data_IF_490953599250
#
_entry.id   IF_490953599250
#
_cell.length_a   1.000
_cell.length_b   1.000
_cell.length_c   1.000
_cell.angle_alpha   90.00
_cell.angle_beta   90.00
_cell.angle_gamma   90.00
#
_symmetry.space_group_name_H-M   'P 1'
#
loop_
_entity.id
_entity.type
_entity.pdbx_description
1 polymer ?
#
# COMPACT_ATOMS: atom_id res chain seq x y z
N UNK A 1 -6.52 -29.60 -38.72
CA UNK A 1 -6.95 -28.90 -37.31
C UNK A 1 -5.24 -29.35 -36.28
N UNK A 2 -4.33 -28.85 -36.63
CA UNK A 2 -3.34 -29.13 -36.11
C UNK A 2 -3.09 -28.04 -34.82
N UNK A 3 -2.60 -27.96 -33.83
CA UNK A 3 -3.02 -27.04 -32.86
C UNK A 3 -1.48 -27.30 -32.10
N UNK A 4 -0.79 -26.19 -32.88
CA UNK A 4 0.30 -25.95 -32.77
C UNK A 4 0.95 -24.98 -31.19
N UNK A 5 1.05 -25.70 -30.34
CA UNK A 5 1.61 -25.56 -29.05
C UNK A 5 2.97 -24.55 -29.62
N UNK A 6 2.57 -23.12 -29.37
CA UNK A 6 3.87 -22.49 -29.18
C UNK A 6 4.19 -22.18 -27.56
N UNK A 7 4.75 -23.16 -26.84
CA UNK A 7 5.66 -23.00 -25.64
C UNK A 7 6.77 -22.41 -25.83
N UNK A 8 6.65 -20.98 -25.97
CA UNK A 8 7.97 -20.28 -25.44
C UNK A 8 8.42 -20.89 -24.54
N UNK A 9 10.28 -21.14 -24.93
CA UNK A 9 10.67 -21.50 -23.54
C UNK A 9 10.74 -20.07 -22.71
N UNK A 10 10.55 -19.88 -21.49
CA UNK A 10 10.32 -18.73 -20.52
C UNK A 10 11.83 -18.84 -20.20
N UNK A 11 12.36 -17.82 -20.53
CA UNK A 11 13.83 -17.06 -20.00
C UNK A 11 14.04 -17.35 -18.33
N UNK A 12 14.99 -17.76 -17.45
CA UNK A 12 14.77 -17.50 -16.45
C UNK A 12 15.09 -16.56 -15.47
N UNK A 13 15.12 -15.52 -16.34
CA UNK A 13 15.89 -14.03 -16.22
C UNK A 13 14.11 -12.85 -15.95
N UNK A 14 12.86 -14.08 -16.26
CA UNK A 14 12.09 -13.13 -16.27
C UNK A 14 10.97 -13.34 -15.37
N UNK A 15 11.11 -14.36 -14.00
CA UNK A 15 10.96 -14.41 -13.06
C UNK A 15 11.44 -14.20 -11.96
N UNK A 16 12.84 -13.70 -12.31
CA UNK A 16 13.71 -13.17 -11.08
C UNK A 16 13.15 -11.81 -9.96
N UNK A 17 12.32 -11.21 -10.81
CA UNK A 17 12.14 -9.83 -10.70
C UNK A 17 11.44 -9.01 -10.15
N UNK A 18 9.95 -10.03 -9.80
CA UNK A 18 9.33 -9.23 -9.40
C UNK A 18 9.04 -8.76 -7.22
N UNK A 19 8.70 -9.42 -6.99
CA UNK A 19 9.45 -9.64 -5.65
C UNK A 19 10.76 -9.13 -4.81
N UNK A 20 11.87 -8.93 -6.03
CA UNK A 20 13.22 -8.49 -5.49
C UNK A 20 12.77 -7.01 -5.16
N UNK A 21 12.58 -6.36 -6.00
CA UNK A 21 12.06 -5.19 -5.75
C UNK A 21 12.08 -4.12 -4.64
N UNK A 22 10.68 -4.73 -4.21
CA UNK A 22 10.18 -4.48 -2.66
C UNK A 22 11.38 -4.66 -1.70
N UNK A 23 11.88 -5.89 -1.28
CA UNK A 23 12.70 -5.79 -0.86
C UNK A 23 14.15 -5.54 -0.80
N UNK A 24 14.59 -4.83 -2.03
CA UNK A 24 15.58 -4.09 -2.32
C UNK A 24 15.27 -2.56 -1.57
N UNK A 25 13.86 -2.13 -2.18
CA UNK A 25 13.78 -0.98 -1.41
C UNK A 25 13.22 -0.72 -0.07
N UNK A 26 12.81 -2.01 0.67
CA UNK A 26 13.16 -2.32 2.03
C UNK A 26 14.53 -1.84 2.39
N UNK A 27 15.50 -2.31 2.09
CA UNK A 27 16.69 -2.51 2.27
C UNK A 27 17.62 -1.10 1.76
N UNK A 28 17.17 -0.28 0.83
CA UNK A 28 17.72 1.31 1.29
C UNK A 28 17.36 1.71 1.68
N UNK A 29 15.71 1.97 2.43
CA UNK A 29 15.02 2.82 3.72
C UNK A 29 15.66 2.63 4.91
N UNK A 30 16.14 1.02 5.25
CA UNK A 30 16.64 0.63 6.49
C UNK A 30 17.95 1.12 6.14
N UNK A 31 19.25 0.92 5.08
CA UNK A 31 20.25 2.01 5.39
C UNK A 31 20.18 3.34 5.86
N UNK A 32 19.08 3.80 4.96
CA UNK A 32 18.89 5.32 5.17
C UNK A 32 18.41 5.47 6.62
N UNK A 33 17.51 5.03 7.11
CA UNK A 33 17.38 5.27 8.70
C UNK A 33 18.52 4.96 9.80
N UNK A 34 19.04 4.05 9.02
CA UNK A 34 20.24 3.77 9.96
C UNK A 34 21.17 5.15 10.20
N UNK A 35 21.35 5.52 9.12
CA UNK A 35 21.93 7.04 9.35
C UNK A 35 21.29 8.11 10.12
N UNK A 36 20.27 8.26 10.16
CA UNK A 36 19.30 8.79 10.99
C UNK A 36 19.62 8.32 12.59
N UNK A 37 20.10 7.36 12.35
CA UNK A 37 20.28 6.60 13.95
C UNK A 37 21.82 7.20 14.47
N UNK A 38 22.23 6.66 13.16
CA UNK A 38 23.83 7.35 13.39
C UNK A 38 23.92 8.91 13.95
N UNK A 39 22.89 9.93 13.13
CA UNK A 39 22.99 11.45 13.23
C UNK A 39 22.65 11.63 15.07
N UNK A 40 21.51 11.14 15.67
CA UNK A 40 20.82 10.94 16.79
C UNK A 40 21.94 10.32 17.87
N UNK A 41 22.30 9.80 17.60
CA UNK A 41 23.04 8.94 18.61
C UNK A 41 24.42 9.75 18.74
N UNK A 42 25.18 10.25 18.13
CA UNK A 42 26.32 11.27 17.75
C UNK A 42 26.00 12.68 18.00
N UNK A 43 24.69 13.13 18.14
CA UNK A 43 24.55 14.48 18.96
C UNK A 43 24.21 14.22 20.28
N UNK A 44 23.46 13.20 20.90
CA UNK A 44 23.78 12.64 21.79
C UNK A 44 25.13 12.77 23.21
N UNK A 45 25.86 12.61 21.78
CA UNK A 45 27.75 11.92 22.28
C UNK A 45 28.04 10.83 22.52
N UNK A 46 26.45 9.96 22.59
CA UNK A 46 26.97 8.32 22.48
C UNK A 46 27.80 7.71 21.96
N UNK A 47 28.51 6.49 22.16
CA UNK A 47 29.66 5.61 21.55
C UNK A 47 28.73 4.93 20.27
N UNK A 48 29.29 5.13 19.05
CA UNK A 48 29.17 5.14 17.56
C UNK A 48 28.08 3.06 17.81
N UNK A 49 28.79 2.74 18.78
CA UNK A 49 28.27 1.10 18.54
C UNK A 49 26.70 1.29 18.98
N UNK A 50 26.28 2.12 19.47
CA UNK A 50 24.46 2.20 19.78
C UNK A 50 23.85 2.79 18.68
N UNK A 51 24.45 3.08 17.91
CA UNK A 51 23.64 3.51 16.83
C UNK A 51 23.07 2.43 16.19
N UNK A 52 23.75 1.18 16.06
CA UNK A 52 22.71 -0.25 15.32
C UNK A 52 21.81 -0.33 16.35
N UNK A 53 22.55 -0.64 17.79
CA UNK A 53 21.49 -0.61 18.80
C UNK A 53 20.24 0.04 18.82
N UNK A 54 20.34 1.12 18.51
CA UNK A 54 19.15 2.48 18.76
C UNK A 54 18.05 2.24 17.10
N UNK A 55 19.05 1.72 16.26
CA UNK A 55 18.54 1.59 14.73
C UNK A 55 17.85 0.32 15.22
N UNK A 56 18.06 -0.43 15.91
CA UNK A 56 17.65 -2.10 15.46
C UNK A 56 16.16 -2.01 16.43
N UNK A 57 16.44 -1.04 17.66
CA UNK A 57 15.28 -1.13 18.72
C UNK A 57 14.07 -0.46 17.78
N UNK A 58 14.51 0.77 16.92
CA UNK A 58 13.76 1.40 16.65
C UNK A 58 12.50 1.10 14.70
N UNK A 59 13.55 -0.05 14.48
CA UNK A 59 13.30 -0.72 13.15
C UNK A 59 11.98 -1.96 13.58
N UNK A 60 12.19 -2.48 15.39
CA UNK A 60 11.29 -3.68 15.89
C UNK A 60 10.09 -2.96 16.52
N UNK A 61 10.26 -1.57 16.92
CA UNK A 61 8.69 -1.16 17.21
C UNK A 61 8.27 -0.40 15.86
N UNK A 62 8.79 0.08 15.14
CA UNK A 62 8.35 0.14 14.03
C UNK A 62 7.37 -1.11 13.34
N UNK A 63 8.29 -1.94 13.08
CA UNK A 63 7.48 -3.05 12.77
C UNK A 63 6.27 -3.89 13.32
N UNK A 64 6.76 -3.81 14.96
CA UNK A 64 5.17 -3.99 15.63
C UNK A 64 3.99 -2.87 15.51
N UNK A 65 4.55 -1.75 15.46
CA UNK A 65 3.48 -0.31 15.37
C UNK A 65 3.17 -0.67 14.00
N UNK A 66 3.44 -1.02 12.99
CA UNK A 66 2.94 -0.63 11.56
C UNK A 66 2.23 -2.46 11.24
N UNK A 67 2.61 -3.13 11.85
CA UNK A 67 2.24 -4.85 11.68
C UNK A 67 1.27 -4.84 12.50
N UNK A 68 0.52 -4.43 13.71
CA UNK A 68 -0.52 -3.87 14.68
C UNK A 68 -1.15 -2.44 13.89
N UNK A 69 -1.13 -1.95 13.15
CA UNK A 69 -1.52 -0.89 11.96
C UNK A 69 -2.47 -1.78 10.90
N UNK A 70 -1.71 -2.50 10.11
CA UNK A 70 -2.36 -3.31 9.08
C UNK A 70 -3.16 -4.44 9.79
N UNK A 71 -2.75 -5.13 10.63
CA UNK A 71 -3.85 -6.11 11.43
C UNK A 71 -5.26 -5.16 11.84
N UNK A 72 -4.99 -4.57 12.75
CA UNK A 72 -6.30 -3.15 12.80
C UNK A 72 -7.04 -2.63 11.94
N UNK A 73 -7.14 -2.13 11.03
CA UNK A 73 -6.99 -1.53 10.35
C UNK A 73 -7.51 -1.78 8.36
N UNK A 74 -6.31 -2.72 8.30
CA UNK A 74 -6.39 -3.42 6.96
C UNK A 74 -6.55 -5.01 6.34
N UNK A 75 -6.68 -5.93 7.40
CA UNK A 75 -7.44 -6.57 7.33
C UNK A 75 -9.19 -6.38 8.04
N UNK A 76 -9.71 -6.76 6.61
CA UNK A 76 -11.50 -6.39 6.34
C UNK A 76 -12.43 -7.50 6.31
N UNK A 77 -13.73 -7.68 6.96
CA UNK A 77 -14.19 -8.90 6.95
C UNK A 77 -14.91 -8.50 5.22
N UNK A 78 -15.11 -9.43 4.19
CA UNK A 78 -15.64 -9.47 3.13
C UNK A 78 -16.79 -8.85 3.11
N UNK A 79 -17.75 -8.17 2.34
CA UNK A 79 -19.29 -7.82 2.74
C UNK A 79 -20.32 -9.22 2.07
N UNK A 80 -20.09 -9.65 1.54
CA UNK A 80 -21.12 -10.96 0.93
C UNK A 80 -20.73 -12.55 1.62
N UNK A 81 -21.45 -12.67 2.26
CA UNK A 81 -21.63 -13.87 3.18
C UNK A 81 -20.78 -15.60 2.43
N UNK A 82 -20.96 -15.61 1.26
CA UNK A 82 -20.08 -16.38 0.72
C UNK A 82 -18.75 -16.66 0.70
N UNK A 83 -18.07 -15.07 0.61
CA UNK A 83 -16.60 -14.90 0.50
C UNK A 83 -16.09 -15.14 2.03
N UNK A 84 -16.50 -15.38 2.97
CA UNK A 84 -16.36 -15.20 4.63
C UNK A 84 -15.08 -16.00 4.68
N UNK A 85 -15.38 -17.26 4.23
CA UNK A 85 -14.37 -18.74 4.68
C UNK A 85 -13.48 -18.19 4.21
N UNK A 86 -13.15 -18.00 3.00
CA UNK A 86 -11.82 -17.95 2.11
C UNK A 86 -10.65 -16.92 3.03
N UNK A 87 -11.52 -15.50 3.07
CA UNK A 87 -11.21 -14.48 3.83
C UNK A 87 -10.76 -14.61 4.99
N UNK A 88 -11.59 -15.49 5.39
CA UNK A 88 -11.46 -15.56 6.92
C UNK A 88 -10.37 -16.07 6.71
N UNK A 89 -9.42 -17.74 6.21
CA UNK A 89 -8.76 -18.37 6.46
C UNK A 89 -7.48 -17.10 5.59
N UNK A 90 -7.47 -16.31 5.03
CA UNK A 90 -6.41 -15.27 4.42
C UNK A 90 -6.01 -14.85 5.79
N UNK A 91 -6.97 -14.05 6.87
CA UNK A 91 -6.56 -13.29 7.69
C UNK A 91 -5.94 -14.34 8.63
N UNK A 92 -6.69 -14.99 9.06
CA UNK A 92 -5.72 -16.45 10.49
C UNK A 92 -4.30 -16.56 10.11
N UNK A 93 -4.15 -16.86 8.69
CA UNK A 93 -2.82 -17.07 7.86
C UNK A 93 -1.65 -15.79 8.20
N UNK A 94 -2.49 -14.69 7.94
CA UNK A 94 -1.57 -13.24 7.82
C UNK A 94 -1.61 -13.52 9.13
N UNK A 95 -2.30 -13.67 10.27
CA UNK A 95 -2.17 -13.08 11.88
C UNK A 95 -0.95 -14.41 12.78
N UNK A 96 -0.83 -15.47 11.98
CA UNK A 96 0.10 -16.40 12.04
C UNK A 96 1.59 -16.30 11.73
N UNK A 97 1.53 -15.27 10.41
CA UNK A 97 3.01 -15.00 10.32
C UNK A 97 3.21 -13.97 10.62
N UNK A 98 2.20 -12.78 11.36
CA UNK A 98 2.73 -11.72 12.28
C UNK A 98 3.00 -12.17 13.23
N UNK A 99 2.34 -13.34 14.30
CA UNK A 99 2.99 -14.01 15.19
C UNK A 99 5.04 -14.36 14.92
N UNK A 100 4.85 -15.05 14.12
CA UNK A 100 6.73 -15.19 13.59
C UNK A 100 7.77 -13.71 13.61
N UNK A 101 7.05 -13.05 12.97
CA UNK A 101 7.72 -11.98 12.48
C UNK A 101 7.85 -10.76 13.22
N UNK A 102 6.57 -10.56 13.95
CA UNK A 102 6.23 -9.42 15.47
C UNK A 102 6.81 -10.04 16.83
N UNK A 103 7.32 -11.83 16.76
CA UNK A 103 7.59 -12.59 17.84
C UNK A 103 9.67 -12.24 17.57
N UNK A 104 9.90 -12.38 16.31
CA UNK A 104 11.44 -11.38 16.31
C UNK A 104 11.63 -10.19 16.20
N UNK A 105 10.84 -9.47 16.16
CA UNK A 105 10.59 -7.55 16.28
C UNK A 105 10.53 -7.24 17.53
N UNK A 106 9.54 -8.65 18.49
CA UNK A 106 9.19 -8.27 20.19
C UNK A 106 10.65 -8.41 20.72
N UNK A 107 11.30 -9.44 20.56
CA UNK A 107 12.51 -10.60 21.47
C UNK A 107 13.42 -8.98 20.73
N UNK A 108 13.78 -8.39 19.48
CA UNK A 108 14.76 -7.55 18.96
C UNK A 108 14.37 -6.22 19.95
N UNK A 109 13.28 -5.82 20.08
CA UNK A 109 12.37 -4.91 21.04
C UNK A 109 13.42 -4.83 22.63
N UNK A 110 13.03 -5.81 23.25
CA UNK A 110 13.67 -6.20 24.34
C UNK A 110 14.78 -6.42 24.20
N UNK A 111 16.14 -7.08 23.57
CA UNK A 111 17.51 -6.77 23.60
C UNK A 111 18.16 -6.15 23.38
N UNK A 112 17.23 -4.62 22.75
CA UNK A 112 17.95 -3.58 22.79
C UNK A 112 17.56 -2.02 23.82
N UNK A 113 16.07 -2.84 24.16
CA UNK A 113 15.79 -1.71 25.02
C UNK A 113 16.80 -1.46 26.08
N UNK A 114 17.75 -2.34 26.42
CA UNK A 114 18.65 -1.54 27.63
C UNK A 114 19.41 -0.13 27.19
N UNK A 115 19.58 -0.16 26.23
CA UNK A 115 19.90 1.09 25.78
C UNK A 115 19.68 2.54 25.85
N UNK A 116 18.24 2.63 26.38
CA UNK A 116 17.50 3.65 26.88
C UNK A 116 17.75 4.04 28.70
N UNK A 117 18.20 2.72 29.11
CA UNK A 117 19.31 3.22 30.47
C UNK A 117 20.41 4.33 30.61
N UNK A 118 21.01 4.07 29.08
CA UNK A 118 22.31 5.24 28.70
C UNK A 118 21.10 6.96 29.07
N UNK A 119 20.41 6.70 28.50
CA UNK A 119 19.79 8.08 27.69
C UNK A 119 19.29 8.69 29.55
N UNK A 120 19.32 7.38 30.36
CA UNK A 120 18.34 7.90 32.11
C UNK A 120 19.50 9.51 32.55
N UNK A 121 21.12 9.08 32.13
CA UNK A 121 21.87 10.15 32.82
C UNK A 121 21.82 11.40 31.75
N UNK A 122 21.32 11.28 31.04
CA UNK A 122 21.33 12.90 30.05
C UNK A 122 19.81 12.91 30.33
N UNK A 123 19.17 12.56 30.39
CA UNK A 123 17.45 12.88 30.90
C UNK A 123 17.65 13.91 31.93
N UNK A 124 17.86 13.12 32.85
CA UNK A 124 18.14 13.87 34.31
C UNK A 124 19.37 14.73 34.21
N UNK A 125 20.20 14.93 33.67
CA UNK A 125 20.90 16.35 33.73
C UNK A 125 20.42 17.53 32.85
N UNK A 126 19.59 17.25 32.02
CA UNK A 126 18.56 18.04 31.23
C UNK A 126 17.44 18.37 31.58
N UNK A 127 17.09 17.96 32.99
CA UNK A 127 15.87 18.14 33.46
C UNK A 127 14.36 17.45 33.12
N UNK A 128 15.08 16.32 31.62
CA UNK A 128 13.73 15.66 31.02
C UNK A 128 13.33 14.18 31.90
N UNK A 129 13.67 13.87 32.86
CA UNK A 129 13.98 13.10 33.77
C UNK A 129 12.35 12.28 33.56
N UNK A 130 11.37 13.08 33.79
CA UNK A 130 9.47 12.72 33.65
C UNK A 130 9.17 12.00 32.21
N UNK A 131 9.74 12.61 31.28
CA UNK A 131 9.59 12.48 29.77
C UNK A 131 10.23 10.96 30.28
N UNK A 132 11.57 10.58 30.24
CA UNK A 132 12.47 9.48 30.04
C UNK A 132 11.57 8.51 31.10
N UNK A 133 10.98 8.41 32.25
CA UNK A 133 10.02 7.99 33.13
C UNK A 133 9.06 7.28 32.28
N UNK A 134 8.30 8.58 31.81
CA UNK A 134 6.83 8.08 30.84
C UNK A 134 7.04 7.41 29.67
N UNK A 135 8.29 7.57 28.85
CA UNK A 135 8.98 6.59 27.68
C UNK A 135 9.24 5.45 27.84
N UNK A 136 9.63 4.92 29.11
CA UNK A 136 10.20 3.64 29.96
C UNK A 136 8.85 2.97 29.93
N UNK A 137 7.08 3.84 31.00
CA UNK A 137 6.50 2.90 31.42
C UNK A 137 5.80 2.33 30.06
N UNK A 138 5.15 3.82 29.14
CA UNK A 138 5.04 3.67 27.84
C UNK A 138 5.51 2.56 27.13
N UNK A 139 7.23 2.76 26.83
CA UNK A 139 7.15 1.38 26.81
C UNK A 139 7.19 -0.01 26.59
N UNK A 140 6.90 -0.42 28.17
CA UNK A 140 6.65 -1.15 28.88
C UNK A 140 5.56 -1.64 28.77
N UNK A 141 4.34 -1.25 28.83
CA UNK A 141 2.79 -1.31 28.00
C UNK A 141 2.87 -1.34 26.94
N UNK A 142 3.66 -1.03 25.85
CA UNK A 142 3.83 -1.00 24.63
C UNK A 142 3.97 -2.43 23.94
N UNK A 143 5.22 -3.40 24.97
CA UNK A 143 5.89 -4.50 24.59
C UNK A 143 4.59 -5.73 25.30
N UNK A 144 4.11 -5.38 26.05
CA UNK A 144 3.46 -6.04 27.32
C UNK A 144 2.16 -6.38 25.69
N UNK A 145 1.30 -5.13 25.98
CA UNK A 145 0.53 -4.78 24.50
C UNK A 145 0.89 -6.10 23.40
N UNK A 146 1.36 -5.97 22.87
CA UNK A 146 2.78 -6.27 22.09
C UNK A 146 2.68 -8.08 22.18
N UNK A 147 2.88 -8.54 23.10
CA UNK A 147 3.57 -9.32 23.73
C UNK A 147 2.05 -10.55 23.85
N UNK A 148 1.09 -9.70 24.34
CA UNK A 148 -0.42 -10.15 24.68
C UNK A 148 -0.78 -10.85 23.19
N UNK A 149 -0.67 -9.83 22.37
CA UNK A 149 -1.28 -9.61 21.01
C UNK A 149 -1.09 -11.05 20.39
N UNK A 150 0.38 -11.39 20.20
CA UNK A 150 1.37 -12.23 19.63
C UNK A 150 1.07 -13.95 20.63
N UNK A 151 0.75 -13.67 21.79
CA UNK A 151 0.13 -15.22 22.11
C UNK A 151 -1.30 -15.40 22.28
N UNK A 152 -1.77 -14.75 21.93
CA UNK A 152 -3.06 -15.54 21.16
C UNK A 152 -3.04 -15.87 20.14
N UNK A 153 -4.06 -17.58 20.20
CA UNK A 153 -4.00 -18.34 18.97
C UNK A 153 -4.93 -17.95 17.69
N UNK A 154 -4.58 -17.56 16.70
CA UNK A 154 -5.57 -17.49 15.54
C UNK A 154 -6.56 -17.99 15.55
N UNK A 155 -7.66 -17.93 15.32
CA UNK A 155 -8.90 -19.03 15.39
C UNK A 155 -9.88 -18.27 13.87
N UNK A 156 -10.57 -19.04 13.33
CA UNK A 156 -11.53 -18.54 12.06
C UNK A 156 -12.50 -17.52 12.46
N UNK A 157 -12.90 -17.95 13.67
CA UNK A 157 -14.34 -17.01 13.82
C UNK A 157 -13.74 -16.06 14.87
N UNK A 158 -12.89 -15.54 14.99
CA UNK A 158 -12.26 -14.60 15.30
C UNK A 158 -10.98 -13.50 14.49
N UNK A 159 -11.25 -14.08 12.90
CA UNK A 159 -10.21 -13.71 12.11
C UNK A 159 -10.65 -12.31 12.20
N UNK A 160 -11.32 -11.63 12.36
CA UNK A 160 -11.78 -9.85 11.84
C UNK A 160 -11.74 -9.18 13.41
N UNK A 161 -11.16 -9.77 14.70
CA UNK A 161 -11.23 -9.69 16.45
C UNK A 161 -10.16 -8.45 16.00
N UNK A 162 -10.16 -6.94 16.03
CA UNK A 162 -9.45 -6.08 16.18
C UNK A 162 -8.86 -5.21 17.16
N UNK A 163 -9.64 -5.27 18.36
CA UNK A 163 -9.07 -4.92 19.74
C UNK A 163 -8.37 -5.12 19.91
N UNK A 164 -7.67 -6.07 19.79
CA UNK A 164 -5.96 -5.99 20.88
C UNK A 164 -5.22 -5.42 19.36
N UNK A 165 -5.37 -5.76 18.74
CA UNK A 165 -4.34 -4.61 17.61
C UNK A 165 -4.63 -3.68 17.89
N UNK A 166 -5.62 -2.82 17.72
CA UNK A 166 -5.92 -1.27 17.59
C UNK A 166 -5.40 -0.60 19.24
N UNK A 167 -5.46 -1.39 20.15
CA UNK A 167 -4.60 -1.00 21.47
C UNK A 167 -3.22 -1.10 21.59
N UNK A 168 -2.89 -2.20 20.77
CA UNK A 168 -0.97 -2.52 20.45
C UNK A 168 -0.78 -1.45 19.81
N UNK A 169 -1.38 -0.95 18.80
CA UNK A 169 -0.84 0.16 18.12
C UNK A 169 -0.77 1.37 18.19
N UNK A 170 -2.03 2.12 19.26
CA UNK A 170 -2.10 2.64 19.68
C UNK A 170 -0.77 2.81 20.76
N UNK A 171 -0.46 2.19 21.90
CA UNK A 171 0.59 2.65 22.61
C UNK A 171 1.81 2.41 21.78
N UNK A 172 1.89 0.88 20.82
CA UNK A 172 3.17 1.47 20.52
C UNK A 172 3.51 2.30 19.53
N UNK A 173 2.63 3.48 18.91
CA UNK A 173 2.60 4.54 18.38
C UNK A 173 3.16 5.82 19.15
N UNK A 174 2.26 5.77 20.60
CA UNK A 174 2.69 6.82 21.13
C UNK A 174 3.81 6.32 21.71
N UNK A 175 4.64 5.11 22.30
CA UNK A 175 5.90 4.69 22.52
C UNK A 175 6.45 5.49 21.45
N UNK A 176 6.87 5.34 20.11
CA UNK A 176 7.07 6.00 19.03
C UNK A 176 7.36 7.43 19.30
N UNK A 177 6.37 8.02 19.29
CA UNK A 177 6.09 9.67 19.60
C UNK A 177 6.85 9.98 20.92
N UNK A 178 6.54 9.32 22.14
CA UNK A 178 7.38 9.98 23.50
C UNK A 178 9.19 9.66 23.15
N UNK A 179 9.65 8.21 22.27
CA UNK A 179 10.99 8.05 21.97
C UNK A 179 11.54 9.30 20.99
N UNK A 180 10.30 9.87 19.91
CA UNK A 180 10.95 11.17 19.34
C UNK A 180 10.75 12.37 20.16
N UNK A 181 9.72 12.53 20.71
CA UNK A 181 10.04 14.00 21.57
C UNK A 181 11.27 13.76 22.64
N UNK A 182 11.48 12.49 23.30
CA UNK A 182 12.83 12.91 24.18
C UNK A 182 14.24 12.71 23.40
N UNK A 183 14.12 12.50 22.30
CA UNK A 183 15.56 12.34 21.26
C UNK A 183 15.55 14.12 21.11
N UNK A 184 14.48 14.82 20.50
CA UNK A 184 14.38 16.03 20.23
C UNK A 184 14.37 16.40 21.51
N UNK A 185 14.11 16.54 22.51
CA UNK A 185 14.46 17.50 23.80
C UNK A 185 15.86 17.44 24.28
N UNK A 186 16.52 16.35 24.28
CA UNK A 186 18.07 16.30 24.54
C UNK A 186 18.72 16.81 23.58
N UNK A 187 18.04 17.11 22.28
CA UNK A 187 19.01 17.43 21.52
C UNK A 187 18.88 18.79 21.16
N UNK A 188 17.16 19.72 21.37
CA UNK A 188 16.96 20.88 21.52
C UNK A 188 15.90 20.97 22.20
N UNK A 189 16.25 21.54 23.47
CA UNK A 189 15.27 21.64 24.66
C UNK A 189 14.20 22.19 24.51
N UNK A 190 14.24 23.66 23.84
CA UNK A 190 13.65 24.68 23.92
C UNK A 190 12.80 24.96 22.55
N UNK A 191 12.55 23.88 21.65
CA UNK A 191 12.29 23.89 20.10
C UNK A 191 11.45 22.76 20.25
N UNK A 192 9.80 23.19 20.41
CA UNK A 192 8.81 22.29 20.11
C UNK A 192 8.83 22.44 18.48
N UNK A 193 8.97 22.97 17.81
CA UNK A 193 8.89 22.30 16.66
C UNK A 193 9.66 21.49 16.05
N UNK A 194 11.17 21.20 16.58
CA UNK A 194 11.67 20.09 16.58
C UNK A 194 10.67 18.96 16.88
N UNK A 195 10.48 18.80 18.04
CA UNK A 195 9.41 17.69 18.43
C UNK A 195 8.75 17.00 17.88
N UNK A 196 7.59 18.28 17.21
CA UNK A 196 6.51 18.14 16.69
C UNK A 196 6.91 17.26 15.29
N UNK A 197 7.99 17.33 14.76
CA UNK A 197 9.05 17.10 13.69
C UNK A 197 9.64 16.01 14.13
N UNK A 198 10.24 15.31 14.84
CA UNK A 198 10.68 14.48 15.11
C UNK A 198 9.46 13.26 15.39
N UNK A 199 8.81 13.69 16.00
CA UNK A 199 7.12 12.68 15.94
C UNK A 199 6.72 12.38 15.19
N UNK A 200 6.50 12.98 14.37
CA UNK A 200 5.74 12.88 13.27
C UNK A 200 6.60 11.93 11.97
N UNK A 201 7.75 12.52 11.85
CA UNK A 201 8.68 11.66 11.29
C UNK A 201 9.43 10.00 11.30
N UNK A 202 9.52 9.78 13.04
CA UNK A 202 9.34 8.39 13.52
C UNK A 202 8.54 7.62 13.57
N UNK A 203 7.22 8.35 13.87
CA UNK A 203 5.54 7.72 13.37
C UNK A 203 5.72 7.67 12.15
N UNK A 204 5.73 8.24 10.84
CA UNK A 204 5.90 8.18 9.68
C UNK A 204 6.51 7.09 9.47
N UNK A 205 7.86 7.14 9.63
CA UNK A 205 8.83 5.84 9.27
C UNK A 205 8.62 4.73 9.87
N UNK A 206 7.93 4.54 11.02
CA UNK A 206 7.64 3.30 11.82
C UNK A 206 6.45 2.62 10.66
N UNK A 207 5.47 3.13 10.86
CA UNK A 207 4.08 2.91 9.83
C UNK A 207 4.32 2.56 8.71
N UNK A 208 5.45 3.27 7.85
CA UNK A 208 5.45 2.86 6.64
C UNK A 208 6.32 1.44 6.19
N UNK A 209 7.59 1.30 7.35
CA UNK A 209 8.29 0.01 7.49
C UNK A 209 7.73 -0.85 7.87
N UNK A 210 7.00 -0.78 9.24
CA UNK A 210 6.13 -1.85 9.38
C UNK A 210 4.64 -2.30 8.43
N UNK A 211 4.75 -1.61 7.78
CA UNK A 211 3.49 -1.85 6.55
C UNK A 211 4.14 -2.39 5.69
N UNK A 212 5.77 -2.03 4.88
CA UNK A 212 6.12 -2.75 4.08
C UNK A 212 6.38 -4.09 4.23
N UNK A 213 7.03 -4.14 5.87
CA UNK A 213 7.17 -5.65 6.50
C UNK A 213 5.63 -6.39 6.28
N UNK A 214 4.73 -5.79 6.72
CA UNK A 214 3.78 -6.80 6.59
C UNK A 214 3.29 -7.20 4.90
N UNK A 215 3.25 -6.05 3.90
CA UNK A 215 2.73 -6.73 2.49
C UNK A 215 3.90 -7.77 2.09
N UNK A 216 5.39 -7.14 2.33
CA UNK A 216 6.11 -8.69 2.00
C UNK A 216 6.60 -9.78 2.57
N UNK A 217 6.73 -9.78 3.76
CA UNK A 217 6.61 -11.12 4.52
C UNK A 217 5.33 -11.60 5.40
N UNK A 218 3.88 -10.78 5.19
CA UNK A 218 3.68 -11.41 5.97
C UNK A 218 1.85 -11.17 4.69
N UNK A 219 1.40 -10.39 3.86
CA UNK A 219 0.39 -10.54 3.17
C UNK A 219 0.72 -11.40 1.96
N UNK A 220 1.96 -11.09 1.30
CA UNK A 220 2.40 -11.78 0.18
C UNK A 220 2.07 -13.68 0.21
N UNK A 221 3.13 -13.83 0.98
CA UNK A 221 2.70 -14.90 1.59
C UNK A 221 1.55 -15.78 2.05
N UNK A 222 1.02 -15.25 2.70
CA UNK A 222 -0.52 -15.57 2.83
C UNK A 222 -1.40 -15.83 2.47
N UNK A 223 -1.42 -14.76 1.30
CA UNK A 223 -2.27 -15.12 0.09
C UNK A 223 -1.95 -15.82 -1.05
N UNK A 224 -0.98 -16.48 -0.87
CA UNK A 224 -0.39 -17.81 -1.73
C UNK A 224 -0.63 -18.79 -1.21
N UNK A 225 -1.21 -19.30 -0.16
CA UNK A 225 -1.62 -20.76 1.15
C UNK A 225 -3.09 -20.57 0.26
N UNK A 226 -3.57 -19.80 0.15
CA UNK A 226 -5.13 -19.70 -0.65
C UNK A 226 -5.89 -19.11 -1.59
N UNK A 227 -5.17 -20.24 -3.28
CA UNK A 227 -5.31 -19.61 -4.11
C UNK A 227 -6.97 -19.66 -4.76
N UNK A 228 -7.64 -18.65 -4.12
CA UNK A 228 -9.36 -18.64 -4.51
C UNK A 228 -9.50 -17.25 -5.02
N UNK A 229 -10.49 -16.54 -5.95
CA UNK A 229 -10.73 -14.94 -6.20
C UNK A 229 -11.22 -14.48 -5.12
N UNK A 230 -11.70 -14.74 -4.19
CA UNK A 230 -11.83 -14.02 -3.38
C UNK A 230 -10.71 -13.47 -2.86
N UNK A 231 -9.99 -14.45 -2.24
CA UNK A 231 -8.22 -13.95 -1.55
C UNK A 231 -7.70 -13.23 -2.69
N UNK A 232 -7.62 -13.33 -3.54
CA UNK A 232 -6.84 -12.29 -4.97
C UNK A 232 -7.59 -10.73 -4.41
N UNK A 233 -8.60 -10.85 -4.58
CA UNK A 233 -9.37 -10.00 -4.58
C UNK A 233 -9.14 -8.57 -3.37
N UNK A 234 -9.39 -9.56 -2.48
CA UNK A 234 -8.96 -8.72 -0.92
C UNK A 234 -7.47 -8.19 -0.76
N UNK A 235 -6.50 -9.40 -1.44
CA UNK A 235 -5.43 -8.94 -1.18
C UNK A 235 -4.67 -7.63 -1.94
N UNK A 236 -5.46 -7.91 -3.36
CA UNK A 236 -5.34 -6.72 -3.95
C UNK A 236 -6.26 -5.01 -3.77
N UNK A 237 -7.16 -5.53 -3.09
CA UNK A 237 -7.74 -4.15 -2.21
C UNK A 237 -6.64 -3.72 -1.09
N UNK A 238 -6.04 -4.93 -0.44
CA UNK A 238 -5.26 -4.41 0.82
C UNK A 238 -3.82 -3.60 0.43
N UNK A 239 -3.05 -4.04 -0.92
CA UNK A 239 -2.25 -3.29 -1.72
C UNK A 239 -2.48 -2.02 -1.90
N UNK A 240 -4.34 -1.67 -2.38
CA UNK A 240 -4.21 -0.39 -3.08
C UNK A 240 -4.44 0.52 -1.83
N UNK A 241 -4.79 -0.30 -1.11
CA UNK A 241 -4.91 0.68 0.45
C UNK A 241 -3.53 1.41 1.06
N UNK A 242 -2.55 0.26 1.05
CA UNK A 242 -1.16 0.47 1.27
C UNK A 242 -0.57 1.66 -0.04
N UNK A 243 -1.16 1.59 -1.42
CA UNK A 243 -0.09 2.55 -2.08
C UNK A 243 -0.90 3.67 -1.72
N UNK A 244 -2.02 3.91 -0.79
CA UNK A 244 -2.35 4.69 -0.73
C UNK A 244 -1.74 5.57 0.51
N UNK A 245 -1.74 4.72 1.45
CA UNK A 245 -0.64 5.34 3.00
C UNK A 245 0.61 4.99 2.26
N UNK A 246 1.33 4.88 1.64
CA UNK A 246 2.52 5.03 0.98
C UNK A 246 2.21 6.61 0.12
N UNK A 247 1.33 6.87 -0.94
CA UNK A 247 1.49 8.17 -1.12
C UNK A 247 1.32 9.28 -0.48
N UNK A 248 1.25 8.90 1.07
CA UNK A 248 0.95 10.32 2.20
C UNK A 248 1.79 9.99 3.44
N UNK A 249 2.10 9.18 3.27
CA UNK A 249 3.52 8.75 3.84
C UNK A 249 4.95 8.94 3.63
N UNK A 250 5.00 8.83 2.55
CA UNK A 250 6.67 9.16 1.81
C UNK A 250 6.62 10.81 1.76
N UNK A 251 5.83 11.87 1.24
CA UNK A 251 5.83 13.41 0.99
C UNK A 251 6.27 13.19 2.75
N UNK A 252 5.70 13.02 3.69
CA UNK A 252 5.56 13.29 4.55
C UNK A 252 7.41 13.22 5.39
N UNK A 253 7.62 12.10 5.23
CA UNK A 253 9.06 11.61 5.21
C UNK A 253 10.27 12.63 4.85
N UNK A 254 9.91 12.84 3.20
CA UNK A 254 10.80 13.11 2.86
C UNK A 254 10.86 14.90 3.80
N UNK A 255 9.66 15.69 3.70
CA UNK A 255 9.19 16.85 4.23
C UNK A 255 9.55 17.17 5.79
N UNK A 256 9.39 16.36 6.16
CA UNK A 256 9.86 15.92 7.85
C UNK A 256 11.59 16.09 7.73
N UNK A 257 11.97 15.00 7.12
CA UNK A 257 13.36 14.91 7.31
C UNK A 257 14.47 15.93 6.66
N UNK A 258 13.98 16.96 5.56
CA UNK A 258 14.45 17.94 4.89
C UNK A 258 14.12 19.04 6.35
N UNK A 259 13.58 19.39 6.55
CA UNK A 259 13.19 20.03 8.07
C UNK A 259 13.99 19.69 9.27
N UNK A 260 14.56 18.58 9.17
CA UNK A 260 15.40 17.96 10.51
C UNK A 260 16.50 18.01 9.74
N UNK A 261 16.93 18.09 8.78
CA UNK A 261 18.56 18.31 8.47
C UNK A 261 19.12 20.06 8.42
N UNK A 262 18.27 20.89 8.80
CA UNK A 262 18.37 22.03 8.63
C UNK A 262 19.17 22.82 9.69
N UNK A 263 19.25 22.42 10.97
CA UNK A 263 19.95 23.16 12.37
C UNK A 263 21.13 22.21 11.73
N UNK A 264 21.62 21.26 11.61
CA UNK A 264 22.93 20.58 11.07
C UNK A 264 23.90 21.29 10.32
N UNK A 265 22.89 22.08 8.85
CA UNK A 265 23.68 21.98 7.36
C UNK A 265 23.36 23.39 7.45
N UNK A 266 22.56 24.15 8.10
CA UNK A 266 22.20 25.40 7.97
C UNK A 266 21.37 25.93 6.26
N UNK A 267 22.05 27.05 5.73
CA UNK A 267 21.77 27.63 4.38
C UNK A 267 22.79 27.51 3.77
N UNK A 268 23.93 27.05 4.06
CA UNK A 268 24.94 27.11 3.02
C UNK A 268 25.57 25.78 2.46
N UNK A 269 26.13 25.93 0.90
CA UNK A 269 26.57 24.80 0.27
C UNK A 269 27.74 24.24 1.46
N UNK A 270 28.71 25.21 2.12
CA UNK A 270 30.02 24.54 3.09
C UNK A 270 29.48 23.44 4.59
N UNK A 271 27.78 23.71 4.60
CA UNK A 271 26.91 22.95 5.53
C UNK A 271 27.04 21.71 5.01
N UNK A 272 26.96 21.83 3.80
CA UNK A 272 26.34 20.12 3.58
C UNK A 272 27.80 19.45 3.14
N UNK A 273 28.96 20.10 2.96
CA UNK A 273 30.12 19.62 2.66
C UNK A 273 30.78 18.69 4.25
N UNK A 274 30.13 19.61 5.56
CA UNK A 274 30.62 18.37 7.00
C UNK A 274 30.15 16.76 6.77
N UNK A 275 30.67 16.31 7.53
CA UNK A 275 30.16 14.93 7.85
C UNK A 275 29.11 14.65 8.27
N UNK A 276 28.09 15.88 8.75
CA UNK A 276 26.61 15.58 8.95
C UNK A 276 26.35 16.11 7.28
N UNK A 277 26.37 16.66 6.80
CA UNK A 277 25.92 17.65 5.63
C UNK A 277 25.90 16.22 4.00
N UNK A 278 27.59 15.57 4.31
CA UNK A 278 27.42 14.21 3.27
C UNK A 278 26.55 12.94 3.79
N UNK A 279 26.54 12.84 4.91
CA UNK A 279 25.28 11.84 5.35
C UNK A 279 24.21 12.10 4.93
N UNK A 280 23.62 13.12 5.15
CA UNK A 280 22.19 13.91 4.72
C UNK A 280 22.24 13.75 3.01
N UNK A 281 23.26 14.26 2.38
CA UNK A 281 23.15 13.89 0.89
C UNK A 281 22.83 12.74 0.36
N UNK A 282 23.84 12.12 1.00
CA UNK A 282 24.06 10.17 0.91
C UNK A 282 22.50 10.02 1.37
N UNK A 283 21.26 10.37 2.02
CA UNK A 283 20.40 9.87 2.64
C UNK A 283 19.17 10.35 1.77
N UNK A 284 19.54 11.55 0.81
CA UNK A 284 18.77 12.40 -0.24
C UNK A 284 18.83 11.42 -1.74
N UNK A 285 20.48 10.92 -1.70
CA UNK A 285 20.45 10.30 -2.76
C UNK A 285 20.00 8.89 -2.85
N UNK A 286 19.49 8.35 -1.89
CA UNK A 286 19.11 6.93 -1.98
C UNK A 286 17.57 6.94 -1.97
N UNK A 287 16.62 8.22 -1.22
CA UNK A 287 15.29 8.97 -1.80
C UNK A 287 15.03 9.26 -2.43
N UNK A 288 16.13 9.72 -3.09
CA UNK A 288 15.89 9.88 -5.23
C UNK A 288 15.95 8.74 -5.72
N UNK A 289 16.78 7.74 -5.56
CA UNK A 289 16.43 6.22 -5.86
C UNK A 289 15.34 5.73 -5.52
N UNK A 290 15.01 5.57 -4.55
CA UNK A 290 13.95 4.82 -3.98
C UNK A 290 12.62 5.21 -5.09
N UNK A 291 12.69 6.63 -5.33
CA UNK A 291 11.53 7.30 -5.87
C UNK A 291 11.35 7.19 -6.99
N UNK A 292 12.79 7.01 -7.80
CA UNK A 292 13.13 6.65 -9.14
C UNK A 292 12.76 5.30 -9.23
N UNK A 293 13.38 4.77 -8.82
CA UNK A 293 12.72 3.12 -8.03
C UNK A 293 10.83 2.86 -8.73
N UNK A 294 10.04 3.44 -7.69
CA UNK A 294 9.04 3.21 -7.62
C UNK A 294 8.32 3.54 -8.57
N UNK A 295 8.67 5.21 -9.52
CA UNK A 295 8.12 5.92 -10.63
C UNK A 295 8.49 5.10 -11.75
N UNK A 296 9.57 4.17 -11.93
CA UNK A 296 10.19 3.47 -12.94
C UNK A 296 9.36 1.97 -12.98
N UNK A 297 9.28 1.18 -11.54
CA UNK A 297 8.70 0.10 -11.81
C UNK A 297 7.30 -0.09 -11.93
N UNK A 298 7.00 -1.15 -13.48
CA UNK A 298 5.57 -1.69 -13.25
C UNK A 298 4.96 -2.18 -12.26
N UNK A 299 5.59 -2.04 -10.66
CA UNK A 299 4.61 -2.23 -9.51
C UNK A 299 3.27 -2.02 -9.67
N UNK A 300 3.00 -0.88 -9.77
CA UNK A 300 1.75 -0.38 -9.92
C UNK A 300 0.91 -0.20 -11.03
N UNK A 301 0.98 -1.42 -11.86
CA UNK A 301 0.27 -1.96 -13.07
C UNK A 301 0.35 -3.75 -13.01
N UNK A 302 1.27 -4.32 -12.32
CA UNK A 302 1.12 -5.78 -11.82
C UNK A 302 0.54 -6.30 -10.98
N UNK A 303 -1.16 -6.08 -11.45
CA UNK A 303 -2.41 -6.19 -10.30
C UNK A 303 -2.65 -7.42 -9.87
N UNK A 304 -1.71 -8.59 -9.39
CA UNK A 304 -1.85 -9.80 -8.40
C UNK A 304 -0.79 -9.89 -7.76
N UNK A 305 -0.68 -10.69 -6.90
CA UNK A 305 -0.12 -11.45 -6.14
C UNK A 305 -0.07 -12.67 -6.38
N UNK A 306 -0.45 -13.10 -7.61
CA UNK A 306 -1.04 -14.59 -7.68
C UNK A 306 -0.99 -14.53 -9.79
N UNK A 307 0.12 -15.66 -10.39
CA UNK A 307 0.88 -15.38 -11.23
C UNK A 307 -0.80 -15.63 -12.09
N UNK A 308 -0.85 -14.95 -13.22
CA UNK A 308 -1.95 -15.20 -14.51
C UNK A 308 -3.07 -14.18 -14.57
N UNK A 309 -3.54 -13.19 -13.12
CA UNK A 309 -4.70 -12.63 -13.26
C UNK A 309 -3.87 -11.12 -13.01
N UNK A 310 -4.39 -10.33 -14.24
CA UNK A 310 -3.65 -9.23 -14.68
C UNK A 310 -4.86 -7.76 -14.49
N UNK A 311 -6.08 -8.63 -14.21
CA UNK A 311 -7.16 -7.50 -14.43
C UNK A 311 -8.38 -8.30 -13.16
N UNK A 312 -8.68 -7.93 -12.51
CA UNK A 312 -10.08 -8.39 -11.97
C UNK A 312 -11.65 -8.08 -12.49
N UNK A 313 -11.53 -7.25 -13.28
CA UNK A 313 -12.46 -7.28 -14.17
C UNK A 313 -13.09 -7.95 -14.74
N UNK A 314 -11.75 -8.83 -15.73
CA UNK A 314 -12.12 -10.01 -16.36
C UNK A 314 -12.48 -10.52 -15.70
N UNK A 315 -12.53 -11.42 -14.73
CA UNK A 315 -12.97 -12.49 -13.60
C UNK A 315 -14.51 -12.39 -13.99
N UNK A 316 -15.15 -11.16 -13.98
CA UNK A 316 -16.84 -10.88 -13.58
C UNK A 316 -17.01 -10.77 -15.13
N UNK A 317 -16.74 -11.20 -16.28
CA UNK A 317 -17.14 -11.45 -17.18
C UNK A 317 -17.31 -12.54 -18.06
N UNK A 318 -18.89 -13.19 -18.16
CA UNK A 318 -19.39 -14.26 -18.64
C UNK A 318 -18.26 -14.46 -20.46
N UNK A 319 -18.37 -15.59 -20.89
CA UNK A 319 -18.07 -15.35 -21.97
C UNK A 319 -18.15 -14.85 -22.76
N UNK A 320 -17.13 -14.27 -24.27
CA UNK A 320 -17.72 -12.99 -24.57
C UNK A 320 -18.62 -13.19 -25.71
N UNK A 321 -19.61 -12.68 -26.18
CA UNK A 321 -20.32 -12.88 -27.52
C UNK A 321 -19.37 -12.91 -28.98
N UNK A 322 -19.22 -13.44 -29.97
CA UNK A 322 -18.34 -13.16 -30.92
C UNK A 322 -19.04 -11.75 -31.55
N UNK A 323 -18.39 -10.62 -32.18
CA UNK A 323 -18.46 -9.64 -32.81
C UNK A 323 -18.77 -9.82 -33.58
N UNK A 324 -20.33 -9.69 -33.92
CA UNK A 324 -21.03 -8.99 -35.25
C UNK A 324 -20.25 -8.44 -35.88
N UNK A 325 -19.53 -6.91 -35.71
CA UNK A 325 -18.90 -6.08 -36.21
C UNK A 325 -17.95 -5.63 -36.40
N UNK A 326 -16.67 -5.53 -36.78
CA UNK A 326 -15.21 -5.17 -36.43
C UNK A 326 -15.08 -3.65 -37.16
N UNK A 327 -13.99 -2.78 -36.10
CA UNK A 327 -13.68 -1.48 -36.84
C UNK A 327 -12.04 -1.62 -36.40
N UNK A 328 -11.69 -1.50 -37.58
CA UNK A 328 -10.11 -1.48 -37.20
C UNK A 328 -9.98 0.13 -37.28
N UNK A 329 -9.65 0.87 -35.96
CA UNK A 329 -9.28 1.50 -35.70
C UNK A 329 -7.46 2.47 -35.42
N UNK A 330 -6.80 1.05 -35.66
CA UNK A 330 -5.42 1.14 -35.88
C UNK A 330 -4.84 2.31 -36.27
N UNK A 331 -3.62 3.41 -35.97
CA UNK A 331 -2.97 4.48 -37.16
C UNK A 331 -3.77 5.77 -36.94
N UNK A 332 -4.85 5.71 -36.44
CA UNK A 332 -5.68 6.85 -36.58
C UNK A 332 -5.53 7.75 -35.28
N UNK A 333 -5.51 9.03 -35.97
CA UNK A 333 -5.10 10.22 -34.54
C UNK A 333 -6.74 10.28 -33.70
N UNK A 334 -6.65 10.66 -32.34
CA UNK A 334 -8.02 10.58 -31.62
C UNK A 334 -8.55 9.13 -32.02
N UNK A 335 -9.47 9.13 -30.57
CA UNK A 335 -9.73 7.84 -30.75
C UNK A 335 -11.38 7.52 -31.63
N UNK A 336 -11.27 8.14 -32.53
CA UNK A 336 -11.92 8.03 -33.68
C UNK A 336 -13.90 7.80 -33.61
N UNK A 337 -14.49 8.47 -32.11
CA UNK A 337 -15.42 8.49 -32.22
C UNK A 337 -16.23 8.50 -33.00
N UNK A 338 -16.20 9.61 -33.71
CA UNK A 338 -17.47 9.89 -34.98
C UNK A 338 -17.37 8.27 -36.08
N UNK A 339 -16.35 7.66 -36.23
CA UNK A 339 -16.15 6.39 -36.72
C UNK A 339 -17.01 5.29 -36.02
N UNK A 340 -17.13 5.23 -34.83
CA UNK A 340 -17.21 4.49 -33.21
C UNK A 340 -18.99 4.89 -33.86
N UNK A 341 -19.08 6.17 -33.83
CA UNK A 341 -20.71 6.73 -33.70
C UNK A 341 -21.10 5.62 -35.04
N UNK A 342 -20.82 6.09 -36.46
CA UNK A 342 -21.03 5.76 -37.54
C UNK A 342 -21.14 4.12 -37.81
N UNK A 343 -20.55 3.28 -37.51
CA UNK A 343 -20.10 2.01 -37.28
C UNK A 343 -21.42 1.61 -35.98
N UNK A 344 -22.20 2.51 -35.23
CA UNK A 344 -23.06 2.07 -34.40
C UNK A 344 -24.36 2.31 -34.86
N UNK A 345 -24.41 3.48 -35.81
CA UNK A 345 -25.30 3.53 -36.66
C UNK A 345 -26.09 2.41 -37.05
N UNK A 346 -27.20 2.19 -37.22
CA UNK A 346 -27.70 0.32 -37.95
C UNK A 346 -27.35 -0.47 -37.23
N UNK A 347 -26.80 -0.61 -36.04
CA UNK A 347 -26.22 -1.79 -35.43
C UNK A 347 -28.05 -1.93 -34.69
N UNK A 348 -27.69 -3.53 -34.42
CA UNK A 348 -29.20 -3.62 -33.74
C UNK A 348 -29.13 -4.08 -32.27
N UNK A 349 -29.66 -4.34 -31.17
CA UNK A 349 -29.65 -4.19 -29.95
C UNK A 349 -28.96 -4.88 -29.00
N UNK A 350 -28.90 -5.94 -30.36
CA UNK A 350 -27.98 -7.69 -29.61
C UNK A 350 -26.78 -7.70 -30.28
N UNK A 351 -26.40 -6.62 -31.93
CA UNK A 351 -24.95 -6.61 -31.54
C UNK A 351 -23.97 -5.69 -31.35
N UNK A 352 -22.80 -6.89 -31.96
CA UNK A 352 -21.70 -6.48 -31.03
C UNK A 352 -20.63 -5.53 -32.19
N UNK A 353 -19.95 -4.91 -31.58
CA UNK A 353 -18.56 -3.86 -32.28
C UNK A 353 -17.42 -4.65 -31.46
N UNK A 354 -16.60 -4.80 -32.29
CA UNK A 354 -15.26 -5.41 -32.22
C UNK A 354 -14.16 -3.86 -32.48
N UNK A 355 -13.80 -2.90 -31.76
CA UNK A 355 -12.86 -2.14 -31.79
C UNK A 355 -11.94 -2.12 -31.26
N UNK A 356 -10.48 -2.05 -32.67
CA UNK A 356 -9.41 -2.01 -32.31
C UNK A 356 -8.88 -0.94 -32.38
N UNK A 357 -7.59 0.07 -31.43
CA UNK A 357 -7.58 1.07 -31.51
C UNK A 357 -5.37 0.73 -31.20
N UNK A 358 -4.84 1.86 -32.06
CA UNK A 358 -3.60 1.81 -31.33
C UNK A 358 -3.52 2.83 -30.45
N UNK A 359 -4.64 4.34 -30.05
CA UNK A 359 -4.35 5.35 -29.43
C UNK A 359 -4.61 4.88 -27.88
N UNK A 360 -3.64 5.60 -27.35
CA UNK A 360 -3.80 5.15 -25.95
C UNK A 360 -4.54 5.71 -24.94
N UNK A 361 -4.88 6.59 -25.18
CA UNK A 361 -5.78 7.69 -24.66
C UNK A 361 -7.29 7.00 -24.83
N UNK A 362 -7.48 5.98 -26.20
CA UNK A 362 -9.01 5.32 -25.81
C UNK A 362 -9.21 4.76 -24.85
N UNK A 363 -8.12 4.39 -24.12
CA UNK A 363 -8.06 3.63 -22.87
C UNK A 363 -8.66 4.09 -22.08
N UNK A 364 -9.34 5.59 -21.66
CA UNK A 364 -9.81 6.15 -20.56
C UNK A 364 -11.18 6.91 -21.07
N UNK A 365 -10.61 7.20 -22.47
CA UNK A 365 -11.93 8.18 -22.97
C UNK A 365 -13.24 7.33 -23.05
N UNK A 366 -12.91 5.89 -24.03
CA UNK A 366 -13.92 5.24 -24.68
C UNK A 366 -14.61 4.63 -23.77
N UNK A 367 -14.71 4.32 -22.65
CA UNK A 367 -15.32 3.86 -22.09
C UNK A 367 -16.40 4.75 -21.19
N UNK A 368 -16.00 6.00 -20.90
CA UNK A 368 -16.72 7.46 -19.95
C UNK A 368 -17.22 7.65 -21.27
N UNK A 369 -16.95 7.70 -22.79
CA UNK A 369 -17.75 7.90 -23.56
C UNK A 369 -19.42 7.06 -23.84
N UNK A 370 -19.25 5.92 -23.87
CA UNK A 370 -19.61 4.82 -23.80
C UNK A 370 -20.93 5.10 -22.43
N UNK A 371 -20.82 4.69 -21.39
CA UNK A 371 -21.53 5.47 -20.60
C UNK A 371 -22.23 6.50 -20.87
N UNK A 372 -22.03 7.10 -21.45
CA UNK A 372 -22.89 8.91 -21.52
C UNK A 372 -23.28 8.52 -22.98
N UNK A 373 -23.76 7.70 -23.83
CA UNK A 373 -23.83 7.16 -25.06
C UNK A 373 -25.19 6.10 -24.76
N UNK A 374 -25.13 5.55 -23.32
CA UNK A 374 -25.60 4.41 -22.80
C UNK A 374 -25.39 3.09 -23.87
N UNK A 375 -24.15 2.82 -23.67
CA UNK A 375 -23.65 1.61 -24.33
C UNK A 375 -22.82 0.51 -23.45
N UNK A 376 -23.08 -0.32 -23.69
CA UNK A 376 -22.18 -1.21 -22.45
C UNK A 376 -20.78 -1.73 -23.46
N UNK A 377 -19.70 -1.33 -22.59
CA UNK A 377 -18.50 -1.82 -22.52
C UNK A 377 -18.82 -3.38 -22.24
N UNK A 378 -18.87 -4.55 -23.18
CA UNK A 378 -18.53 -5.75 -22.51
C UNK A 378 -16.99 -6.29 -22.50
N UNK A 379 -15.98 -5.96 -23.36
CA UNK A 379 -14.80 -6.19 -22.57
C UNK A 379 -13.90 -5.30 -23.32
N UNK A 380 -12.67 -5.16 -22.71
CA UNK A 380 -11.46 -4.19 -22.92
C UNK A 380 -10.13 -4.95 -22.87
N UNK A 381 -9.26 -4.89 -23.94
CA UNK A 381 -8.14 -5.94 -23.78
C UNK A 381 -6.80 -5.01 -24.20
N UNK A 382 -5.88 -4.85 -23.55
CA UNK A 382 -4.65 -4.08 -24.38
C UNK A 382 -3.05 -5.42 -24.76
N UNK A 383 -2.98 -5.10 -25.67
CA UNK A 383 -2.02 -5.91 -26.64
C UNK A 383 -0.75 -5.06 -26.72
N UNK A 384 0.54 -5.68 -27.08
CA UNK A 384 1.70 -5.30 -27.31
C UNK A 384 2.44 -4.72 -26.02
N UNK A 385 3.77 -3.85 -26.71
CA UNK A 385 4.74 -3.34 -25.60
C UNK A 385 5.05 -2.10 -26.08
N UNK A 386 4.92 -1.31 -24.82
CA UNK A 386 5.51 0.62 -24.80
C UNK A 386 4.89 1.18 -26.00
N UNK A 387 5.14 1.18 -27.48
CA UNK A 387 5.18 2.04 -28.60
C UNK A 387 4.41 1.80 -29.69
N UNK A 388 4.63 0.13 -29.29
CA UNK A 388 3.09 -0.94 -30.28
C UNK A 388 2.15 -1.71 -29.78
N UNK A 389 1.67 -0.78 -28.88
CA UNK A 389 0.39 -0.90 -28.17
C UNK A 389 -0.92 -0.91 -29.24
N UNK A 390 -1.55 -2.49 -28.99
CA UNK A 390 -2.84 -2.19 -29.26
C UNK A 390 -4.19 -2.36 -28.85
N UNK A 391 -5.37 -1.81 -28.61
CA UNK A 391 -6.09 -1.86 -27.56
C UNK A 391 -7.33 -2.90 -28.38
N UNK A 392 -8.37 -3.26 -28.10
CA UNK A 392 -9.18 -3.96 -28.48
C UNK A 392 -10.30 -3.92 -27.65
N UNK A 393 -11.41 -3.39 -28.19
CA UNK A 393 -12.72 -3.25 -27.42
C UNK A 393 -13.83 -3.86 -27.66
N UNK A 394 -14.91 -4.34 -26.97
CA UNK A 394 -15.87 -5.10 -27.38
C UNK A 394 -17.25 -4.62 -26.90
N UNK A 395 -18.19 -3.87 -27.72
CA UNK A 395 -18.97 -2.50 -27.42
C UNK A 395 -20.41 -3.64 -28.08
N UNK A 396 -21.61 -3.26 -26.93
CA UNK A 396 -22.85 -3.41 -27.35
C UNK A 396 -23.53 -2.40 -27.00
N UNK A 397 -24.90 -2.25 -28.01
CA UNK A 397 -26.05 -1.08 -27.75
C UNK A 397 -26.97 -1.62 -26.43
N UNK A 398 -26.93 -0.61 -25.51
CA UNK A 398 -27.90 -1.49 -25.01
C UNK A 398 -29.48 -0.82 -25.33
N UNK A 399 -30.40 -2.00 -24.69
CA UNK A 399 -31.53 -1.24 -25.31
C UNK A 399 -31.93 -0.04 -24.87
N UNK A 400 -32.65 0.82 -24.68
CA UNK A 400 -33.41 1.75 -23.55
C UNK A 400 -34.13 0.68 -23.19
N UNK A 401 -34.11 0.21 -22.13
CA UNK A 401 -34.95 -0.15 -21.09
C UNK A 401 -36.61 0.56 -21.35
N UNK A 402 -37.08 -0.74 -22.01
CA UNK A 402 -38.52 0.03 -22.52
C UNK A 402 -38.98 0.01 -21.43
N UNK A 403 -39.33 1.63 -20.91
CA UNK A 403 -39.44 2.17 -19.92
C UNK A 403 -40.91 1.77 -19.93
N UNK A 404 -41.62 0.45 -19.17
CA UNK A 404 -42.58 -0.09 -18.48
C UNK A 404 -43.58 1.31 -17.97
N UNK A 405 -43.57 2.09 -18.55
CA UNK A 405 -45.04 3.20 -18.11
C UNK A 405 -46.40 2.51 -18.57
N UNK A 406 -46.41 1.48 -17.78
CA UNK A 406 -48.18 1.47 -17.85
C UNK A 406 -48.97 2.61 -17.72
N UNK A 407 -49.63 2.36 -18.81
CA UNK A 407 -50.92 3.60 -18.77
C UNK A 407 -51.53 3.16 -17.62
N UNK A 408 -51.58 4.13 -16.61
CA UNK A 408 -52.53 4.15 -15.28
C UNK A 408 -53.57 4.35 -15.93
N UNK A 409 -54.48 3.36 -16.17
CA UNK A 409 -56.05 3.17 -16.42
C UNK A 409 -56.71 3.89 -15.24
N UNK A 410 -57.27 5.54 -14.86
CA UNK A 410 -58.25 5.39 -13.99
C UNK A 410 -59.45 5.45 -14.46
N UNK A 411 -59.62 4.40 -13.41
CA UNK A 411 -61.36 3.86 -13.55
C UNK A 411 -61.22 3.15 -12.07
N UNK A 412 -61.76 4.34 -10.81
CA UNK A 412 -62.63 3.59 -9.91
C UNK A 412 -63.65 4.79 -9.76
N UNK A 413 -64.97 4.70 -9.93
CA UNK A 413 -66.01 5.55 -9.68
C UNK A 413 -66.77 5.00 -7.85
N UNK A 414 -66.60 5.95 -7.01
CA UNK A 414 -67.36 6.45 -6.05
C UNK A 414 -68.39 6.14 -6.00
N UNK A 415 -69.34 4.76 -5.39
CA UNK A 415 -70.40 4.74 -4.58
C UNK A 415 -70.02 5.51 -3.77
N UNK A 416 -71.91 6.55 -3.27
CA UNK A 416 -71.94 6.87 -1.84
C UNK A 416 -73.24 5.77 -2.09
N UNK A 417 -73.27 5.38 -0.70
CA UNK A 417 -74.69 5.12 -0.48
C UNK A 417 -74.87 5.76 1.27
N UNK A 418 -76.29 6.01 1.21
CA UNK A 418 -76.94 6.97 2.24
C UNK A 418 -77.34 6.34 3.41
#
# INVERSE_FOLDING_TARGET
MTAGSLTRPQLPGEFLNRYVLPKVALTVIGIASLGGAYVTMTTHGAPLAWAPVRWLHLVALGTLAGGAMWWAFFVQRPTEAGESADVARLAVAQQQRFRIVGGVALLAALLTAPHLTWFSRWATAAGNQALWVANGIILLVGLGSAAWLLSRHPEAPRAFAVGAARWSWAVLTLTLVLTAILDASLTFPNQPSAWILRSLHLVAFGLWFGGAVWNIFIAVPAARETLSLPVVVSAAQQLERFRWVVRAILPTLVVTGLFQALPYTGYSLAGLMTPFGLLILFKLALIVGLVTIFITCPMWRACSPIRGICDLEELKTPPLPEPTRQLDNRGKACAGFVYIQQALEGMGSAETLELLSSDPISWWELPAWLEKQGLALLHRERTGRLWWRTYRYLIRQEQPATSGVTPLVMGHAIHFEA
#
